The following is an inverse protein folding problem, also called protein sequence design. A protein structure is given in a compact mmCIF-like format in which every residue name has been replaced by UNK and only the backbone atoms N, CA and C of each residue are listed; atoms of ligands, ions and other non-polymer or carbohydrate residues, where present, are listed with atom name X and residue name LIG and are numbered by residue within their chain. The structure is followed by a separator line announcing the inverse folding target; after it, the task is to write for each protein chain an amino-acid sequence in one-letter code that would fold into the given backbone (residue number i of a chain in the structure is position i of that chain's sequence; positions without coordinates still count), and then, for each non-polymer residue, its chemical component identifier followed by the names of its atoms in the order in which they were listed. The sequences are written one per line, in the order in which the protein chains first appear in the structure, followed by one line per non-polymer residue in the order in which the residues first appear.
data_IF_240421642132
#
_entry.id   IF_240421642132
#
_cell.length_a   1.000
_cell.length_b   1.000
_cell.length_c   1.000
_cell.angle_alpha   90.00
_cell.angle_beta   90.00
_cell.angle_gamma   90.00
#
_symmetry.space_group_name_H-M   'P 1'
#
loop_
_entity.id
_entity.type
_entity.pdbx_description
1 polymer ?
#
# COMPACT_ATOMS: atom_id res chain seq x y z
N UNK A 1 1.69 1.16 15.72
CA UNK A 1 3.13 0.64 15.58
C UNK A 1 2.58 -0.88 15.12
N UNK A 2 2.49 -1.55 14.40
CA UNK A 2 2.36 -3.26 14.15
C UNK A 2 3.42 -3.67 13.99
N UNK A 3 3.84 -4.41 15.46
CA UNK A 3 4.50 -5.91 15.74
C UNK A 3 3.42 -6.65 15.75
N UNK A 4 4.42 -7.90 14.51
CA UNK A 4 3.63 -9.00 14.34
C UNK A 4 3.28 -10.12 15.09
N UNK A 5 3.31 -9.51 16.89
CA UNK A 5 3.00 -10.76 17.53
C UNK A 5 2.31 -10.44 18.58
N UNK A 6 1.49 -9.31 19.18
CA UNK A 6 0.64 -9.27 19.67
C UNK A 6 -0.30 -7.66 19.67
N UNK A 7 -0.15 -6.75 18.96
CA UNK A 7 -0.82 -5.68 18.83
C UNK A 7 -1.79 -5.64 17.15
N UNK A 8 -1.24 -6.29 16.30
CA UNK A 8 -1.91 -6.38 15.42
C UNK A 8 -3.37 -6.58 15.09
N UNK A 9 -4.06 -7.12 15.36
CA UNK A 9 -5.27 -7.42 15.34
C UNK A 9 -6.26 -5.63 16.07
N UNK A 10 -5.56 -5.88 17.25
CA UNK A 10 -6.51 -4.82 17.28
C UNK A 10 -6.02 -2.93 16.96
N UNK A 11 -4.81 -3.36 16.44
CA UNK A 11 -4.33 -1.77 15.74
C UNK A 11 -5.83 -1.65 14.07
N UNK A 12 -5.69 -3.53 13.52
CA UNK A 12 -6.68 -2.94 12.49
C UNK A 12 -7.99 -2.75 12.70
N UNK A 13 -8.21 -3.22 14.33
CA UNK A 13 -9.34 -2.80 14.67
C UNK A 13 -9.98 -1.31 15.22
N UNK A 14 -8.49 -0.81 15.48
CA UNK A 14 -8.48 0.65 15.28
C UNK A 14 -8.53 1.61 14.35
N UNK A 15 -7.96 0.72 13.23
CA UNK A 15 -8.30 1.06 12.10
C UNK A 15 -9.69 1.72 11.14
N UNK A 16 -10.34 -0.02 11.34
CA UNK A 16 -11.64 -0.08 10.95
C UNK A 16 -12.24 1.33 11.22
N UNK A 17 -12.71 1.24 12.79
CA UNK A 17 -12.94 2.09 13.53
C UNK A 17 -13.10 3.59 13.30
N UNK A 18 -11.82 4.03 13.11
CA UNK A 18 -11.19 5.03 12.38
C UNK A 18 -12.07 5.42 10.96
N UNK A 19 -11.71 4.50 10.26
CA UNK A 19 -12.32 4.95 8.58
C UNK A 19 -13.81 4.86 8.64
N UNK A 20 -14.41 3.90 9.48
CA UNK A 20 -16.08 4.19 9.47
C UNK A 20 -16.93 5.49 10.05
N UNK A 21 -16.12 5.54 11.43
CA UNK A 21 -16.55 6.01 12.72
C UNK A 21 -16.28 7.46 12.75
N UNK A 22 -14.86 7.83 12.36
CA UNK A 22 -13.88 9.00 12.15
C UNK A 22 -14.24 9.72 10.58
N UNK A 23 -14.45 8.57 9.99
CA UNK A 23 -14.65 9.35 8.18
C UNK A 23 -13.22 9.39 8.05
N UNK A 24 -11.92 9.01 8.28
CA UNK A 24 -10.34 8.87 7.92
C UNK A 24 -9.96 8.36 6.82
N UNK A 25 -8.87 8.85 5.83
CA UNK A 25 -8.82 8.16 5.08
C UNK A 25 -7.13 7.38 5.32
N UNK A 26 -6.85 6.15 5.13
CA UNK A 26 -5.41 5.76 5.47
C UNK A 26 -4.46 5.56 4.59
N UNK A 27 -3.35 6.00 4.49
CA UNK A 27 -1.93 5.29 3.64
C UNK A 27 -0.99 4.30 4.39
N UNK A 28 -0.87 2.86 3.36
CA UNK A 28 -0.57 2.00 3.80
C UNK A 28 0.40 1.08 2.80
N UNK A 29 1.83 1.09 3.10
CA UNK A 29 2.96 0.26 2.52
C UNK A 29 2.13 -0.61 2.20
N UNK A 30 2.12 -1.28 0.87
CA UNK A 30 1.42 -2.28 0.45
C UNK A 30 2.64 -3.95 0.66
N UNK A 31 3.64 -3.52 0.62
CA UNK A 31 4.75 -4.56 0.96
C UNK A 31 5.22 -4.72 2.31
N UNK A 32 4.54 -3.81 3.26
CA UNK A 32 5.07 -4.05 4.53
C UNK A 32 6.13 -4.52 5.48
N UNK A 33 6.78 -4.90 6.78
CA UNK A 33 7.84 -4.62 7.42
C UNK A 33 9.00 -5.73 7.26
N UNK A 34 8.43 -6.80 6.43
CA UNK A 34 9.23 -7.83 6.31
C UNK A 34 9.84 -8.24 4.91
N UNK A 35 9.60 -7.16 3.92
CA UNK A 35 9.17 -7.26 2.64
C UNK A 35 8.38 -8.86 2.22
N UNK A 36 8.35 -9.30 0.72
CA UNK A 36 9.32 -8.47 -0.25
C UNK A 36 9.12 -7.45 -0.81
N UNK A 37 9.76 -6.33 -1.58
CA UNK A 37 9.63 -5.45 -1.85
C UNK A 37 8.61 -5.49 -3.05
N UNK A 38 7.72 -4.83 -2.99
CA UNK A 38 6.79 -4.84 -4.03
C UNK A 38 5.73 -5.74 -4.05
N UNK A 39 5.98 -6.32 -2.95
CA UNK A 39 4.68 -7.19 -3.17
C UNK A 39 3.69 -7.61 -2.07
N UNK A 40 2.51 -7.24 -2.14
CA UNK A 40 1.33 -6.56 -2.10
C UNK A 40 0.82 -8.14 -0.55
N UNK A 41 0.66 -7.06 1.02
CA UNK A 41 -0.12 -8.07 2.04
C UNK A 41 -0.91 -7.57 1.95
N UNK A 42 -1.69 -8.77 2.55
CA UNK A 42 -3.55 -8.36 2.69
C UNK A 42 -4.15 -8.06 3.33
N UNK A 43 -3.23 -6.97 4.24
CA UNK A 43 -3.74 -6.25 4.97
C UNK A 43 -4.53 -5.20 4.67
N UNK A 44 -4.29 -4.63 3.92
CA UNK A 44 -4.79 -3.08 3.08
C UNK A 44 -6.38 -3.95 2.21
N UNK A 45 -6.28 -4.88 1.54
CA UNK A 45 -7.69 -5.79 0.94
C UNK A 45 -8.32 -6.19 2.12
N UNK A 46 -7.95 -6.51 3.02
CA UNK A 46 -8.63 -6.79 4.00
C UNK A 46 -9.74 -5.69 4.81
N UNK A 47 -8.52 -4.78 5.47
CA UNK A 47 -9.48 -3.36 5.30
C UNK A 47 -10.32 -3.06 4.48
N UNK A 48 -10.00 -3.03 3.45
CA UNK A 48 -11.15 -2.29 2.40
C UNK A 48 -12.24 -3.33 2.36
N UNK A 49 -12.04 -4.91 1.68
CA UNK A 49 -12.69 -5.41 2.21
C UNK A 49 -14.18 -5.52 3.87
N UNK A 50 -13.54 -5.51 4.51
CA UNK A 50 -14.17 -4.88 5.92
C UNK A 50 -14.79 -3.60 5.49
N UNK A 51 -14.27 -2.70 5.07
CA UNK A 51 -14.47 -1.29 5.31
C UNK A 51 -15.45 -0.39 4.33
N UNK A 52 -15.51 -2.07 3.28
CA UNK A 52 -16.02 -1.23 1.82
C UNK A 52 -15.86 0.10 1.61
N UNK A 53 -14.46 0.44 1.81
CA UNK A 53 -14.23 1.44 0.57
C UNK A 53 -12.97 0.91 -0.29
N UNK A 54 -12.73 2.09 -1.14
CA UNK A 54 -11.85 1.35 -2.45
C UNK A 54 -10.58 1.71 -1.76
N UNK A 55 -9.40 1.21 -2.27
CA UNK A 55 -8.11 1.09 -2.42
C UNK A 55 -7.76 2.25 -3.66
N UNK A 56 -7.03 2.92 -3.53
CA UNK A 56 -6.05 4.03 -4.36
C UNK A 56 -4.58 3.55 -4.20
N UNK A 57 -4.46 2.90 -5.49
CA UNK A 57 -2.80 2.66 -5.73
C UNK A 57 -2.43 3.66 -5.86
N UNK A 58 -1.09 4.15 -5.23
CA UNK A 58 -0.38 5.29 -5.13
C UNK A 58 1.31 5.13 -4.94
N UNK A 59 1.77 5.51 -6.21
CA UNK A 59 3.15 5.85 -6.61
C UNK A 59 3.99 6.76 -6.47
N UNK A 60 5.21 6.71 -5.96
CA UNK A 60 6.15 8.34 -5.76
C UNK A 60 7.20 7.75 -6.20
N UNK A 61 7.62 8.82 -7.24
CA UNK A 61 9.44 8.91 -8.26
C UNK A 61 9.97 10.47 -8.09
N UNK A 62 10.85 9.76 -7.55
CA UNK A 62 11.99 10.88 -6.70
C UNK A 62 13.10 10.71 -8.19
N UNK A 63 13.38 12.45 -8.84
CA UNK A 63 14.79 12.51 -9.72
C UNK A 63 15.50 11.92 -9.26
N UNK A 64 15.96 12.50 -7.85
CA UNK A 64 17.30 12.16 -6.98
C UNK A 64 17.35 12.17 -6.02
N UNK A 65 17.24 10.40 -5.75
CA UNK A 65 17.16 9.68 -4.57
C UNK A 65 18.75 8.92 -3.45
N UNK A 66 18.88 8.61 -2.58
CA UNK A 66 19.55 7.94 -1.80
C UNK A 66 18.51 6.66 -1.46
N UNK A 67 19.26 5.79 -2.55
CA UNK A 67 18.83 4.40 -2.21
C UNK A 67 19.46 3.42 -0.92
N UNK A 68 18.99 3.48 -0.06
CA UNK A 68 19.52 2.28 1.47
C UNK A 68 19.35 0.95 1.04
N UNK A 69 20.28 0.42 0.87
CA UNK A 69 20.63 -1.42 0.81
C UNK A 69 19.58 -2.18 1.67
N UNK A 70 18.84 -1.62 2.67
CA UNK A 70 17.39 -2.38 3.10
C UNK A 70 16.84 -3.38 1.81
N UNK A 71 16.04 -4.32 2.70
CA UNK A 71 15.80 -5.06 1.70
C UNK A 71 14.55 -4.27 1.14
N UNK A 72 14.13 -3.43 1.69
CA UNK A 72 12.72 -2.44 0.79
C UNK A 72 13.62 -1.68 -0.27
N UNK A 73 14.72 -1.43 -0.02
CA UNK A 73 15.39 -0.67 -1.01
C UNK A 73 15.03 0.90 -0.53
N UNK A 74 14.79 1.27 0.42
CA UNK A 74 14.06 2.97 0.64
C UNK A 74 14.66 4.06 0.11
N UNK A 75 14.09 4.50 -0.22
CA UNK A 75 14.53 6.03 -1.35
C UNK A 75 14.15 7.07 -0.74
N UNK A 76 15.29 7.80 0.05
CA UNK A 76 15.02 9.11 0.32
C UNK A 76 15.42 9.83 -0.11
N UNK A 77 14.54 11.25 -0.63
CA UNK A 77 14.93 12.24 -2.12
C UNK A 77 16.37 12.92 -1.23
N UNK A 78 16.60 13.55 -2.31
CA UNK A 78 18.06 14.82 -2.25
C UNK A 78 17.25 16.05 -1.93
N UNK A 79 17.97 16.81 -1.19
CA UNK A 79 17.23 18.06 -0.94
C UNK A 79 17.22 18.69 -2.71
N UNK A 80 15.95 19.55 -2.60
CA UNK A 80 15.88 19.99 -3.81
C UNK A 80 15.45 18.96 -4.67
N UNK A 81 15.16 17.31 -4.75
CA UNK A 81 14.94 16.71 -5.29
C UNK A 81 13.12 16.91 -5.38
N UNK A 82 12.55 16.73 -7.19
CA UNK A 82 11.59 16.56 -7.85
C UNK A 82 10.86 15.45 -7.59
N UNK A 83 9.88 14.93 -6.33
CA UNK A 83 8.74 14.06 -6.71
C UNK A 83 7.21 14.39 -7.01
N UNK A 84 6.92 13.15 -7.93
CA UNK A 84 6.36 13.29 -8.62
C UNK A 84 5.59 11.78 -7.98
N UNK A 85 4.34 12.10 -7.40
CA UNK A 85 2.64 11.23 -6.85
C UNK A 85 1.91 11.01 -8.28
N UNK A 86 1.47 9.62 -8.38
CA UNK A 86 0.36 9.40 -9.20
C UNK A 86 -0.44 8.58 -8.88
N UNK A 87 -1.63 8.80 -8.58
CA UNK A 87 -2.40 8.28 -8.21
C UNK A 87 -3.32 7.18 -9.20
N UNK A 88 -3.51 5.76 -9.15
CA UNK A 88 -4.34 5.25 -9.92
C UNK A 88 -5.74 5.45 -9.81
N UNK A 89 -6.91 4.67 -9.99
CA UNK A 89 -8.05 4.81 -9.94
C UNK A 89 -8.72 4.02 -8.65
N UNK A 90 -9.94 4.76 -7.85
CA UNK A 90 -10.49 3.96 -6.94
C UNK A 90 -10.66 2.36 -7.41
N UNK A 91 -10.31 1.80 -6.95
CA UNK A 91 -10.59 0.19 -6.95
C UNK A 91 -10.96 -0.38 -5.55
N UNK A 92 -12.20 -1.16 -6.29
CA UNK A 92 -13.02 -2.11 -5.03
C UNK A 92 -12.65 -3.35 -5.20
N UNK A 93 -11.83 -4.22 -4.37
CA UNK A 93 -11.45 -4.95 -4.49
C UNK A 93 -12.33 -6.36 -4.28
N UNK A 94 -12.56 -6.92 -5.05
CA UNK A 94 -13.67 -8.53 -5.15
C UNK A 94 -13.29 -9.48 -4.39
N UNK A 95 -12.90 -9.13 -2.94
CA UNK A 95 -12.53 -10.68 -2.24
C UNK A 95 -12.74 -10.73 -0.54
N UNK A 96 -12.82 -11.91 -0.60
CA UNK A 96 -13.85 -12.70 1.11
C UNK A 96 -12.60 -12.34 1.82
N UNK A 97 -12.61 -11.47 2.92
CA UNK A 97 -11.57 -11.47 3.86
C UNK A 97 -11.69 -12.97 4.92
N UNK A 98 -12.45 -13.92 4.45
CA UNK A 98 -12.34 -14.94 4.97
C UNK A 98 -11.87 -16.29 4.30
N UNK A 99 -11.18 -16.03 2.88
CA UNK A 99 -10.94 -16.77 1.96
C UNK A 99 -8.90 -16.27 1.82
N UNK A 100 -8.53 -16.80 2.51
CA UNK A 100 -6.72 -16.79 2.09
C UNK A 100 -6.37 -16.89 0.66
N UNK A 101 -7.08 -17.74 -0.42
CA UNK A 101 -7.16 -17.40 -1.92
C UNK A 101 -7.56 -16.62 -2.48
N UNK A 102 -8.66 -16.18 -1.52
CA UNK A 102 -9.22 -14.76 -2.73
C UNK A 102 -8.70 -13.68 -2.39
N UNK A 103 -7.80 -13.37 -0.88
CA UNK A 103 -7.37 -12.22 -0.49
C UNK A 103 -5.74 -12.32 -1.68
N UNK A 104 -5.26 -13.40 -1.69
CA UNK A 104 -3.79 -13.69 -2.67
C UNK A 104 -4.13 -12.89 -3.94
N UNK A 105 -5.15 -13.37 -4.45
CA UNK A 105 -5.75 -12.94 -5.75
C UNK A 105 -5.49 -11.25 -5.96
N UNK A 106 -6.52 -10.54 -5.05
CA UNK A 106 -6.73 -9.12 -5.14
C UNK A 106 -5.37 -9.18 -4.46
N UNK A 107 -4.55 -9.35 -4.21
CA UNK A 107 -2.94 -8.70 -3.88
C UNK A 107 -1.91 -8.81 -5.06
N UNK A 108 -2.53 -9.93 -6.01
CA UNK A 108 -1.44 -9.74 -7.45
C UNK A 108 -2.48 -8.56 -8.30
N UNK A 109 -3.59 -8.20 -8.09
CA UNK A 109 -4.23 -7.62 -8.86
C UNK A 109 -3.83 -6.17 -8.51
N UNK A 110 -3.63 -5.87 -6.92
CA UNK A 110 -2.51 -4.45 -6.24
C UNK A 110 -1.75 -4.17 -7.12
N UNK A 111 -1.02 -5.74 -7.36
CA UNK A 111 0.32 -5.38 -7.75
C UNK A 111 0.59 -5.09 -9.14
N UNK A 112 -0.21 -5.35 -10.02
CA UNK A 112 -0.75 -4.94 -11.46
C UNK A 112 -0.67 -3.23 -11.43
N UNK A 113 -2.38 -3.23 -10.73
CA UNK A 113 -2.38 -1.76 -10.80
C UNK A 113 -1.35 -0.85 -10.30
N UNK A 114 -0.66 -0.92 -8.91
CA UNK A 114 0.82 -0.45 -9.15
C UNK A 114 1.60 -0.12 -10.39
N UNK A 115 1.79 -1.74 -10.59
CA UNK A 115 2.86 -1.51 -11.66
C UNK A 115 2.69 -0.68 -13.18
N UNK A 116 1.33 -0.80 -13.31
CA UNK A 116 0.54 -0.08 -14.55
C UNK A 116 1.08 1.59 -13.80
N UNK A 117 1.06 2.09 -12.69
CA UNK A 117 1.52 3.25 -12.39
C UNK A 117 3.21 3.33 -12.95
N UNK A 118 3.18 3.88 -13.71
CA UNK A 118 4.57 4.63 -14.55
C UNK A 118 4.64 6.17 -14.68
N UNK A 119 5.83 6.67 -14.58
CA UNK A 119 5.54 7.80 -14.92
C UNK A 119 5.51 8.08 -16.72
N UNK A 120 5.10 9.73 -16.91
CA UNK A 120 4.80 9.74 -18.09
C UNK A 120 6.22 10.47 -19.10
N UNK A 121 7.55 9.92 -18.36
CA UNK A 121 8.50 10.62 -18.69
C UNK A 121 9.85 9.68 -18.15
N UNK A 122 10.80 9.25 -18.91
CA UNK A 122 11.55 8.58 -18.63
C UNK A 122 12.70 10.12 -17.88
N UNK A 123 12.78 9.78 -16.70
CA UNK A 123 13.61 11.28 -16.27
C UNK A 123 14.96 10.80 -16.52
N UNK A 124 15.30 10.95 -17.77
CA UNK A 124 16.87 11.31 -18.08
C UNK A 124 18.07 11.79 -17.06
#
# INVERSE_FOLDING_TARGET
RGSSNRGGAAALHEMITAIRDGGYSMCIPVDGPKGPRHKAKPGAIWLAAQTGRPIIPVRTFMSRAKVFSSWDRFQLPLPFSAMHTYYGDPWFPQADPNSPASLRRACRELEERLNAITPDTCHD
#
